data_IF_744936914829
#
_entry.id   IF_744936914829
#
_cell.length_a   1.000
_cell.length_b   1.000
_cell.length_c   1.000
_cell.angle_alpha   90.00
_cell.angle_beta   90.00
_cell.angle_gamma   90.00
#
_symmetry.space_group_name_H-M   'P 1'
#
loop_
_entity.id
_entity.type
_entity.pdbx_description
1 polymer ?
#
# COMPACT_ATOMS: atom_id res chain seq x y z
N UNK A 1 -1.52 -1.03 -11.94
CA UNK A 1 -2.10 -0.66 -10.83
C UNK A 1 -2.21 -1.43 -9.52
N UNK A 2 -1.55 -0.01 -8.86
CA UNK A 2 -0.96 -0.57 -7.68
C UNK A 2 -2.05 -0.91 -6.45
N UNK A 3 -1.68 -1.59 -5.01
CA UNK A 3 -3.30 -1.63 -4.32
C UNK A 3 -2.88 -1.10 -3.45
N UNK A 4 -3.81 0.25 -2.73
CA UNK A 4 -3.36 0.71 -1.56
C UNK A 4 -3.13 -0.38 -0.60
N UNK A 5 -2.86 -0.60 0.27
CA UNK A 5 -2.55 -1.86 1.29
C UNK A 5 -3.40 -1.00 2.77
N UNK A 6 -3.82 0.25 2.67
CA UNK A 6 -4.41 0.73 4.06
C UNK A 6 -6.35 0.71 3.75
N UNK A 7 -6.66 0.56 2.56
CA UNK A 7 -7.95 0.89 2.28
C UNK A 7 -8.38 -0.66 1.03
N UNK A 8 -6.98 -1.12 0.25
CA UNK A 8 -7.72 -2.44 -0.59
C UNK A 8 -8.02 -2.60 -1.82
N UNK A 9 -7.96 -0.87 -1.86
CA UNK A 9 -8.61 -0.25 -3.09
C UNK A 9 -7.32 -0.48 -4.28
N UNK A 10 -7.99 -0.33 -5.85
CA UNK A 10 -6.96 -0.19 -6.57
C UNK A 10 -6.93 1.14 -6.94
N UNK A 11 -5.48 1.30 -6.93
CA UNK A 11 -4.84 2.89 -7.11
C UNK A 11 -4.04 3.05 -8.41
N UNK A 12 -4.47 3.73 -9.62
CA UNK A 12 -3.15 3.91 -10.66
C UNK A 12 -2.19 4.81 -10.49
N UNK A 13 -0.86 4.49 -10.25
CA UNK A 13 0.16 4.40 -10.24
C UNK A 13 -0.22 6.34 -11.03
N UNK A 14 -0.31 6.26 -11.93
CA UNK A 14 -0.82 7.80 -12.57
C UNK A 14 -1.74 8.74 -12.43
N UNK A 15 -2.56 8.23 -11.38
CA UNK A 15 -3.70 8.95 -10.51
C UNK A 15 -3.61 8.89 -9.07
N UNK A 16 -2.29 8.33 -8.20
CA UNK A 16 -2.00 8.23 -7.72
C UNK A 16 -1.70 9.61 -6.55
N UNK A 17 -2.99 9.87 -5.48
CA UNK A 17 -2.69 11.21 -4.93
C UNK A 17 -1.57 11.05 -4.10
N UNK A 18 -1.16 10.17 -3.33
CA UNK A 18 0.35 9.71 -2.45
C UNK A 18 0.73 8.91 -2.83
N UNK A 19 2.08 9.17 -2.79
CA UNK A 19 3.05 7.41 -2.71
C UNK A 19 3.30 7.99 -1.61
N UNK A 20 4.06 6.30 -1.36
CA UNK A 20 4.95 6.47 0.06
C UNK A 20 6.29 5.35 -1.07
N UNK A 21 7.57 5.65 0.04
CA UNK A 21 8.59 4.40 -0.45
C UNK A 21 8.90 3.51 0.88
N UNK A 22 8.85 2.82 0.54
CA UNK A 22 9.08 1.70 1.98
C UNK A 22 9.89 0.40 1.45
N UNK A 23 11.02 0.01 1.80
CA UNK A 23 12.12 -1.38 1.45
C UNK A 23 12.15 -1.15 0.60
N UNK A 24 12.90 -0.07 -0.47
CA UNK A 24 13.14 -0.08 -1.63
C UNK A 24 11.87 -0.48 -2.71
N UNK A 25 10.74 -0.67 -2.12
CA UNK A 25 9.18 -0.60 -3.02
C UNK A 25 8.19 0.70 -2.69
N UNK A 26 7.59 1.15 -3.92
CA UNK A 26 6.86 2.04 -3.74
C UNK A 26 5.51 1.81 -4.23
N UNK A 27 4.55 3.09 -2.53
CA UNK A 27 3.35 2.16 -2.71
C UNK A 27 2.80 3.45 -2.84
N UNK A 28 1.59 3.18 -3.11
CA UNK A 28 0.59 4.36 -4.53
C UNK A 28 -0.41 4.02 -3.08
N UNK A 29 -0.96 4.92 -3.26
CA UNK A 29 -2.32 5.58 -2.40
C UNK A 29 -3.08 6.62 -2.62
N UNK A 30 -4.99 6.26 -2.70
CA UNK A 30 -5.76 6.77 -3.28
C UNK A 30 -5.93 7.95 -2.45
N UNK A 31 -5.48 8.23 -1.52
CA UNK A 31 -5.54 9.75 -1.01
C UNK A 31 -4.10 9.82 0.35
N UNK A 32 -4.06 10.94 0.24
CA UNK A 32 -3.12 11.74 1.61
C UNK A 32 -3.07 11.01 2.88
N UNK A 33 -4.70 10.92 3.11
CA UNK A 33 -4.84 10.14 4.34
C UNK A 33 -4.44 8.71 4.78
N UNK A 34 -4.61 7.90 3.61
CA UNK A 34 -3.90 6.71 3.57
C UNK A 34 -2.32 6.80 3.71
N UNK A 35 -2.09 7.63 2.99
CA UNK A 35 0.17 7.73 3.05
C UNK A 35 -0.03 7.90 4.82
N UNK A 36 -0.61 8.59 5.39
CA UNK A 36 -0.52 9.27 6.45
C UNK A 36 -0.46 8.03 7.80
N UNK A 37 -1.83 7.33 7.57
CA UNK A 37 -1.78 5.68 8.34
C UNK A 37 -1.01 5.09 7.96
N UNK A 38 -0.51 4.58 6.71
CA UNK A 38 0.74 3.84 6.22
C UNK A 38 1.93 4.12 6.74
N UNK A 39 2.39 5.35 7.03
CA UNK A 39 3.91 5.75 7.20
C UNK A 39 3.86 5.67 8.92
N UNK A 40 2.36 5.62 9.64
CA UNK A 40 2.61 5.08 11.04
C UNK A 40 2.79 4.14 11.14
N UNK A 41 2.41 2.85 10.60
CA UNK A 41 2.25 1.68 10.53
C UNK A 41 2.65 0.16 9.24
N UNK A 42 3.73 1.09 9.21
CA UNK A 42 3.49 0.24 7.65
C UNK A 42 3.79 -1.05 7.26
N UNK A 43 4.58 -1.69 8.85
CA UNK A 43 4.51 -2.93 8.58
C UNK A 43 3.78 -3.50 9.28
N UNK A 44 2.29 -3.37 9.49
CA UNK A 44 1.03 -4.08 9.59
C UNK A 44 0.51 -4.20 8.30
N UNK A 45 0.08 -3.29 7.37
CA UNK A 45 -0.43 -3.29 6.38
C UNK A 45 -0.22 -4.05 5.35
N UNK A 46 1.88 -3.71 5.15
CA UNK A 46 2.58 -4.63 4.78
C UNK A 46 2.91 -6.64 4.39
N UNK A 47 2.14 -6.34 5.93
CA UNK A 47 2.27 -8.21 5.97
C UNK A 47 1.01 -8.53 5.66
N UNK A 48 -0.28 -7.81 5.23
CA UNK A 48 -1.47 -8.25 5.01
C UNK A 48 -1.18 -8.80 3.50
N UNK A 49 -0.54 -7.74 2.69
CA UNK A 49 -0.02 -8.30 1.16
C UNK A 49 0.58 -8.76 1.14
N UNK A 50 1.86 -9.37 1.56
CA UNK A 50 2.20 -10.75 1.79
C UNK A 50 1.65 -11.86 2.38
N UNK A 51 0.47 -12.21 1.84
CA UNK A 51 0.13 -13.31 1.38
C UNK A 51 1.00 -13.90 0.96
N UNK A 52 1.78 -14.82 1.27
CA UNK A 52 2.24 -15.96 0.28
C UNK A 52 1.08 -16.91 0.08
N UNK A 53 1.00 -17.09 -1.08
CA UNK A 53 0.05 -17.61 -1.50
C UNK A 53 0.03 -19.27 -0.97
N UNK A 54 -0.13 -19.84 -0.05
CA UNK A 54 0.17 -21.12 0.94
C UNK A 54 -0.82 -22.17 -0.07
N UNK A 55 0.01 -22.37 -1.22
CA UNK A 55 -0.64 -24.01 -1.71
C UNK A 55 -0.33 -24.59 -0.40
N UNK A 56 -1.32 -25.12 -0.18
CA UNK A 56 -1.33 -26.94 0.18
C UNK A 56 -2.40 -27.49 -0.58
#
# INVERSE_FOLDING_TARGET
MAKDPVCGMEVDEKKAAATSTYKETTYYFCAKGCKAVFDKEPERYLREEKKPSHCC
#
